data_IF_932408681950
#
_entry.id   IF_932408681950
#
_cell.length_a   1.000
_cell.length_b   1.000
_cell.length_c   1.000
_cell.angle_alpha   90.00
_cell.angle_beta   90.00
_cell.angle_gamma   90.00
#
_symmetry.space_group_name_H-M   'P 1'
#
loop_
_entity.id
_entity.type
_entity.pdbx_description
1 polymer ?
#
# COMPACT_ATOMS: atom_id res chain seq x y z
N UNK A 1 -3.46 -0.49 -18.60
CA UNK A 1 -2.69 -1.18 -17.88
C UNK A 1 -3.65 -0.89 -16.44
N UNK A 2 -4.27 -2.53 -16.04
CA UNK A 2 -4.92 -2.59 -14.67
C UNK A 2 -3.86 -2.03 -13.55
N UNK A 3 -4.01 -1.21 -12.53
CA UNK A 3 -3.45 -0.93 -11.55
C UNK A 3 -3.24 -2.51 -10.55
N UNK A 4 -1.94 -2.81 -10.11
CA UNK A 4 -1.49 -3.51 -9.45
C UNK A 4 -2.23 -3.24 -7.98
N UNK A 5 -2.59 -4.52 -7.41
CA UNK A 5 -3.36 -4.19 -6.08
C UNK A 5 -2.95 -5.31 -4.87
N UNK A 6 -2.40 -4.92 -3.60
CA UNK A 6 -2.01 -5.68 -2.44
C UNK A 6 -3.51 -5.31 -1.80
N UNK A 7 -3.98 -6.48 -1.18
CA UNK A 7 -4.96 -6.36 0.53
C UNK A 7 -4.37 -7.14 1.14
N UNK A 8 -5.00 -7.25 2.24
CA UNK A 8 -5.52 -7.96 3.37
C UNK A 8 -6.07 -7.38 4.56
N UNK A 9 -6.67 -8.36 5.59
CA UNK A 9 -7.74 -8.24 6.36
C UNK A 9 -6.35 -8.53 7.47
N UNK A 10 -7.01 -7.43 8.25
CA UNK A 10 -5.98 -7.56 10.03
C UNK A 10 -7.03 -7.06 11.05
N UNK A 11 -6.81 -7.49 12.51
CA UNK A 11 -7.70 -7.42 13.19
C UNK A 11 -9.26 -6.45 13.03
N UNK A 12 -9.83 -6.96 12.28
CA UNK A 12 -11.07 -6.72 11.47
C UNK A 12 -11.28 -5.02 10.28
N UNK A 13 -9.58 -5.13 10.14
CA UNK A 13 -9.53 -3.83 9.44
C UNK A 13 -8.98 -4.43 7.74
N UNK A 14 -9.76 -4.08 6.59
CA UNK A 14 -9.87 -4.19 5.41
C UNK A 14 -8.37 -2.95 4.87
N UNK A 15 -7.37 -3.48 4.09
CA UNK A 15 -6.11 -2.57 3.89
C UNK A 15 -6.02 -3.28 2.76
N UNK A 16 -5.86 -2.21 1.99
CA UNK A 16 -4.80 -2.15 0.39
C UNK A 16 -4.03 -1.18 -0.14
N UNK A 17 -3.08 -1.50 -0.84
CA UNK A 17 -2.25 -0.75 -1.81
C UNK A 17 -2.44 -0.54 -2.59
N UNK A 18 -2.73 0.82 -3.17
CA UNK A 18 -3.00 0.07 -4.98
C UNK A 18 -1.80 0.97 -5.45
N UNK A 19 -1.03 0.54 -6.89
CA UNK A 19 -0.52 1.41 -7.33
C UNK A 19 -0.21 1.28 -8.98
N UNK A 20 -0.15 2.16 -9.63
CA UNK A 20 -0.02 2.36 -11.17
C UNK A 20 1.10 2.22 -11.98
N UNK A 21 0.99 1.97 -13.47
CA UNK A 21 2.40 2.07 -13.81
C UNK A 21 2.86 3.57 -14.07
N UNK A 22 2.51 4.36 -13.87
CA UNK A 22 1.94 5.96 -14.09
C UNK A 22 2.82 6.35 -12.22
N UNK A 23 2.95 5.85 -11.36
CA UNK A 23 3.28 5.83 -10.75
C UNK A 23 2.41 6.62 -9.27
N UNK A 24 1.04 6.35 -9.36
CA UNK A 24 -0.19 7.06 -8.93
C UNK A 24 -0.11 5.70 -7.67
N UNK A 25 -0.08 5.98 -6.42
CA UNK A 25 0.07 5.15 -5.44
C UNK A 25 -1.48 5.34 -4.69
N UNK A 26 -2.02 4.48 -3.40
CA UNK A 26 -2.83 4.93 -2.58
C UNK A 26 -2.66 3.92 -1.59
N UNK A 27 -2.79 4.28 -0.06
CA UNK A 27 -3.49 3.59 0.41
C UNK A 27 -4.71 3.77 1.11
N UNK A 28 -5.36 2.70 1.38
CA UNK A 28 -6.83 2.26 1.63
C UNK A 28 -7.01 2.09 2.79
N UNK A 29 -7.96 2.26 3.99
CA UNK A 29 -8.56 1.38 4.69
C UNK A 29 -9.91 1.53 5.16
N UNK A 30 -10.37 0.57 5.25
CA UNK A 30 -12.10 0.14 5.50
C UNK A 30 -12.87 0.78 4.21
N UNK A 31 -12.49 0.67 2.64
CA UNK A 31 -12.20 1.00 1.71
C UNK A 31 -12.64 2.78 1.10
N UNK A 32 -11.63 3.17 2.54
CA UNK A 32 -11.42 4.61 2.29
C UNK A 32 -9.86 5.29 1.73
N UNK A 33 -9.42 5.95 1.38
CA UNK A 33 -8.05 6.16 0.55
C UNK A 33 -7.67 7.18 2.09
N UNK A 34 -7.01 6.82 2.55
CA UNK A 34 -6.34 7.82 4.09
C UNK A 34 -4.89 8.40 3.75
N UNK A 35 -4.30 7.76 2.57
CA UNK A 35 -3.21 8.66 2.48
C UNK A 35 -3.19 8.22 0.44
N UNK A 36 -2.56 9.05 -0.02
CA UNK A 36 -1.97 9.19 -1.70
C UNK A 36 -1.04 9.97 -2.37
N UNK A 37 -0.24 9.40 -3.11
CA UNK A 37 0.99 10.11 -3.79
C UNK A 37 1.43 9.54 -5.09
N UNK A 38 2.48 9.86 -5.22
CA UNK A 38 3.08 9.63 -6.66
C UNK A 38 4.65 9.77 -7.06
N UNK A 39 5.34 8.47 -7.26
CA UNK A 39 6.53 7.93 -7.33
C UNK A 39 6.78 7.20 -8.52
N UNK A 40 7.84 7.07 -9.45
CA UNK A 40 8.61 6.13 -10.15
C UNK A 40 9.51 4.98 -9.85
N UNK A 41 9.75 5.51 -8.28
CA UNK A 41 10.95 4.93 -7.83
C UNK A 41 10.63 4.07 -5.95
N UNK A 42 10.79 5.14 -5.30
CA UNK A 42 10.24 4.80 -3.87
C UNK A 42 8.57 5.59 -3.17
N UNK A 43 8.20 5.08 -2.30
CA UNK A 43 6.72 5.90 -2.24
C UNK A 43 7.14 5.14 -0.93
N UNK A 44 6.49 5.56 0.37
CA UNK A 44 5.96 5.60 1.89
C UNK A 44 4.52 6.49 1.54
N UNK A 45 3.65 5.59 1.57
CA UNK A 45 2.41 6.17 2.00
C UNK A 45 1.90 5.52 3.76
N UNK A 46 1.21 6.38 4.90
CA UNK A 46 0.64 6.15 5.69
C UNK A 46 -0.28 7.35 6.73
N UNK A 47 -0.65 6.20 7.44
CA UNK A 47 -2.39 6.74 8.14
C UNK A 47 -2.14 6.16 9.55
N UNK A 48 -2.75 6.98 10.81
CA UNK A 48 -2.89 6.58 12.01
C UNK A 48 -4.27 6.29 12.36
N UNK A 49 -4.75 5.22 12.41
CA UNK A 49 -5.88 4.53 12.99
C UNK A 49 -6.59 4.55 14.03
N UNK A 50 -7.77 5.23 14.90
CA UNK A 50 -7.86 5.03 16.25
C UNK A 50 -8.51 3.83 16.12
N UNK A 51 -8.19 2.56 17.05
CA UNK A 51 -8.65 1.39 17.33
C UNK A 51 -9.52 1.35 18.75
N UNK A 52 -10.44 0.96 19.23
CA UNK A 52 -11.13 1.05 20.34
C UNK A 52 -10.61 1.38 21.64
N UNK A 53 -9.51 0.68 21.86
CA UNK A 53 -8.85 0.81 22.89
C UNK A 53 -8.06 1.71 22.55
N UNK A 54 -7.23 2.64 23.55
CA UNK A 54 -6.16 3.93 23.50
C UNK A 54 -5.00 3.59 22.60
N UNK A 55 -5.48 2.94 21.73
CA UNK A 55 -3.98 2.88 20.90
C UNK A 55 -3.86 3.26 19.23
N UNK A 56 -3.12 3.83 19.06
CA UNK A 56 -2.83 4.94 17.05
C UNK A 56 -2.11 3.87 17.10
N UNK A 57 -2.89 2.81 15.98
CA UNK A 57 -1.85 1.84 14.94
C UNK A 57 -1.59 2.58 13.65
N UNK A 58 -0.02 2.32 13.60
CA UNK A 58 0.66 3.74 12.49
C UNK A 58 0.62 2.27 11.31
N UNK A 59 -0.29 2.34 10.59
CA UNK A 59 -0.27 1.66 8.86
C UNK A 59 0.26 2.35 8.20
N UNK A 60 0.65 1.77 7.78
CA UNK A 60 2.18 2.80 6.29
C UNK A 60 1.60 1.12 4.84
N UNK A 61 2.06 1.89 4.03
CA UNK A 61 2.48 1.02 2.53
C UNK A 61 3.67 1.65 2.06
N UNK A 62 4.73 0.49 1.96
CA UNK A 62 5.46 1.07 0.82
C UNK A 62 5.78 0.55 -0.29
N UNK A 63 5.95 1.09 -1.64
CA UNK A 63 6.16 0.47 -3.19
C UNK A 63 7.26 1.06 -3.82
N UNK A 64 8.23 0.03 -3.51
CA UNK A 64 9.10 -0.24 -4.36
C UNK A 64 9.56 -0.70 -5.42
N UNK A 65 9.54 0.54 -6.67
CA UNK A 65 9.40 0.11 -8.41
C UNK A 65 11.36 0.05 -8.86
N UNK A 66 11.08 -1.37 -9.58
CA UNK A 66 12.26 -1.65 -9.81
C UNK A 66 11.95 -2.38 -11.48
N UNK A 67 12.61 -1.43 -12.42
CA UNK A 67 12.12 -1.37 -13.96
C UNK A 67 10.76 -1.59 -13.93
N UNK A 68 10.21 -3.30 -14.42
CA UNK A 68 9.12 -3.44 -14.82
C UNK A 68 8.08 -3.96 -14.04
N UNK A 69 8.48 -4.07 -12.40
CA UNK A 69 8.22 -4.84 -11.21
C UNK A 69 8.08 -3.57 -10.06
N UNK A 70 7.29 -4.06 -9.62
CA UNK A 70 6.89 -2.91 -8.29
C UNK A 70 6.31 -4.13 -6.71
N UNK A 71 7.45 -4.04 -5.89
CA UNK A 71 7.15 -4.57 -4.47
C UNK A 71 6.46 -3.88 -3.58
N UNK A 72 5.28 -4.13 -3.40
CA UNK A 72 4.32 -3.85 -2.23
C UNK A 72 4.23 -4.55 -0.84
N UNK A 73 4.78 -3.44 0.07
CA UNK A 73 4.83 -3.90 1.65
C UNK A 73 3.47 -2.94 2.37
N UNK A 74 2.46 -3.58 2.97
CA UNK A 74 1.75 -3.66 4.02
C UNK A 74 2.41 -3.57 4.96
N UNK A 75 2.49 -2.60 6.04
CA UNK A 75 2.88 -2.55 7.64
C UNK A 75 1.86 -2.03 8.12
N UNK A 76 1.72 -2.75 9.77
CA UNK A 76 1.37 -2.09 10.89
C UNK A 76 2.41 -1.98 11.76
N UNK A 77 2.23 -0.59 12.61
CA UNK A 77 4.18 -0.23 13.09
C UNK A 77 4.84 -1.07 12.34
N UNK A 78 5.83 -1.92 13.03
CA UNK A 78 6.83 -2.62 12.84
C UNK A 78 6.79 -4.37 12.21
N UNK A 79 5.27 -4.40 11.93
CA UNK A 79 4.85 -5.90 11.76
C UNK A 79 4.63 -5.89 10.44
N UNK A 80 5.17 -6.81 9.14
CA UNK A 80 4.44 -6.97 8.05
C UNK A 80 3.38 -7.67 8.00
N UNK A 81 2.47 -7.20 7.24
CA UNK A 81 1.32 -7.87 6.93
C UNK A 81 1.16 -8.40 5.95
N UNK A 82 1.30 -7.55 4.53
CA UNK A 82 1.63 -8.63 3.83
C UNK A 82 2.62 -7.86 2.88
N UNK A 83 2.98 -8.67 1.55
CA UNK A 83 3.90 -7.75 0.46
C UNK A 83 3.73 -8.99 -0.14
N UNK A 84 3.96 -8.71 -1.68
CA UNK A 84 3.81 -8.95 -2.98
C UNK A 84 4.93 -8.24 -4.36
N UNK A 85 5.29 -8.79 -4.91
CA UNK A 85 6.07 -8.25 -6.35
C UNK A 85 5.09 -8.54 -7.13
N UNK A 86 5.00 -7.34 -8.48
CA UNK A 86 3.83 -7.46 -9.53
C UNK A 86 4.54 -7.27 -10.20
N UNK A 87 4.43 -7.40 -11.58
CA UNK A 87 4.55 -6.99 -12.63
C UNK A 87 3.61 -5.95 -13.29
N UNK A 88 3.91 -4.69 -13.38
CA UNK A 88 3.76 -3.48 -14.01
C UNK A 88 3.69 -3.48 -15.49
N UNK A 89 4.36 -4.29 -16.03
CA UNK A 89 4.05 -4.86 -17.58
C UNK A 89 4.36 -3.83 -18.28
N UNK A 90 4.72 -4.12 -19.90
CA UNK A 90 5.86 -3.27 -20.54
C UNK A 90 4.82 -2.09 -21.28
N UNK A 91 5.73 -1.30 -20.84
CA UNK A 91 4.67 -0.25 -22.32
C UNK A 91 5.62 -0.43 -23.51
N UNK A 92 4.43 -1.11 -24.18
CA UNK A 92 5.16 -1.93 -25.58
C UNK A 92 4.86 -0.75 -26.99
#
# INVERSE_FOLDING_TARGET
>A
MAPTTLQSEHRGAKLALIYRADGHAQLIINGLVRDEGRSLTRLKLQSVVQTDYEWHEQISGTFERKDQSVRLTLMMSEVEIASGDFDLGSEA
#
